data_IF_345727811779
#
_entry.id   IF_345727811779
#
_cell.length_a   1.000
_cell.length_b   1.000
_cell.length_c   1.000
_cell.angle_alpha   90.00
_cell.angle_beta   90.00
_cell.angle_gamma   90.00
#
_symmetry.space_group_name_H-M   'P 1'
#
loop_
_entity.id
_entity.type
_entity.pdbx_description
1 polymer ?
#
# COMPACT_ATOMS: atom_id res chain seq x y z
N UNK A 1 10.07 -1.93 -6.91
CA UNK A 1 9.02 -1.60 -7.67
C UNK A 1 9.12 -1.66 -8.99
N UNK A 2 8.10 -0.44 -9.58
CA UNK A 2 7.71 -0.30 -10.84
C UNK A 2 9.10 -0.34 -11.96
N UNK A 3 10.10 -0.25 -11.36
CA UNK A 3 11.28 0.57 -12.32
C UNK A 3 11.90 -1.19 -12.65
N UNK A 4 11.69 -2.26 -11.55
CA UNK A 4 12.01 -3.79 -11.37
C UNK A 4 11.19 -4.33 -12.30
N UNK A 5 10.06 -4.13 -12.77
CA UNK A 5 9.19 -4.38 -13.29
C UNK A 5 8.95 -3.98 -15.03
N UNK A 6 9.14 -2.66 -15.00
CA UNK A 6 9.53 -2.36 -16.31
C UNK A 6 10.25 -2.90 -17.20
N UNK A 7 11.74 -2.95 -16.36
CA UNK A 7 13.29 -3.87 -16.77
C UNK A 7 12.63 -5.53 -16.97
N UNK A 8 11.87 -6.20 -16.25
CA UNK A 8 11.39 -7.36 -16.32
C UNK A 8 10.41 -7.46 -17.91
N UNK A 9 9.15 -7.43 -17.94
CA UNK A 9 8.43 -7.03 -18.71
C UNK A 9 9.50 -6.72 -19.68
N UNK A 10 9.97 -5.67 -19.79
CA UNK A 10 10.52 -5.38 -21.41
C UNK A 10 11.11 -5.84 -21.73
N UNK A 11 12.79 -6.66 -20.98
CA UNK A 11 13.15 -7.85 -21.01
C UNK A 11 12.49 -8.90 -21.81
N UNK A 12 11.50 -9.08 -21.34
CA UNK A 12 10.88 -10.64 -21.74
C UNK A 12 9.73 -10.06 -23.26
N UNK A 13 9.29 -9.06 -23.25
CA UNK A 13 9.04 -8.07 -24.71
C UNK A 13 10.13 -8.15 -25.81
N UNK A 14 11.64 -8.27 -25.29
CA UNK A 14 12.54 -8.22 -26.44
C UNK A 14 12.65 -9.76 -26.78
N UNK A 15 12.08 -10.48 -26.03
CA UNK A 15 12.08 -11.72 -26.29
C UNK A 15 10.98 -12.53 -27.13
N UNK A 16 9.70 -11.82 -26.95
CA UNK A 16 8.57 -12.33 -27.85
C UNK A 16 7.55 -11.16 -27.32
N UNK A 17 7.40 -9.98 -27.93
CA UNK A 17 6.48 -8.73 -28.21
C UNK A 17 5.25 -9.46 -27.71
N UNK A 18 4.67 -10.43 -27.90
CA UNK A 18 3.07 -10.73 -27.45
C UNK A 18 2.99 -10.86 -25.92
N UNK A 19 3.99 -10.76 -25.28
CA UNK A 19 3.98 -10.20 -23.88
C UNK A 19 3.27 -8.96 -23.44
N UNK A 20 3.47 -8.25 -24.53
CA UNK A 20 2.60 -6.76 -24.16
C UNK A 20 1.38 -6.55 -24.88
N UNK A 21 0.56 -7.84 -25.41
CA UNK A 21 -0.38 -7.90 -26.11
C UNK A 21 -1.85 -8.84 -25.02
N UNK A 22 -1.48 -9.01 -23.75
CA UNK A 22 -1.90 -9.43 -22.79
C UNK A 22 -2.79 -8.20 -22.55
N UNK A 23 -4.49 -8.83 -22.33
CA UNK A 23 -5.40 -8.01 -21.64
C UNK A 23 -5.39 -7.78 -20.19
N UNK A 24 -5.11 -6.30 -19.89
CA UNK A 24 -4.85 -5.78 -18.46
C UNK A 24 -5.86 -4.65 -18.49
N UNK A 25 -6.24 -5.01 -17.54
CA UNK A 25 -7.07 -3.91 -16.74
C UNK A 25 -7.10 -2.91 -16.09
N UNK A 26 -5.71 -2.79 -15.29
CA UNK A 26 -5.18 -1.92 -14.70
C UNK A 26 -4.54 -0.87 -15.54
N UNK A 27 -5.03 0.85 -14.76
CA UNK A 27 -4.30 2.16 -15.92
C UNK A 27 -2.78 1.83 -15.63
N UNK A 28 -2.03 1.62 -14.72
CA UNK A 28 -0.61 1.75 -14.66
C UNK A 28 -0.15 0.87 -15.84
N UNK A 29 -1.25 -1.08 -15.15
CA UNK A 29 -0.77 -1.51 -16.22
C UNK A 29 -0.10 -0.90 -18.24
N UNK A 30 -1.42 -1.04 -18.34
CA UNK A 30 -2.22 -0.11 -19.90
C UNK A 30 -1.17 1.01 -20.07
N UNK A 31 -0.59 1.87 -19.33
CA UNK A 31 0.32 2.70 -19.85
C UNK A 31 1.84 2.03 -19.72
N UNK A 32 2.36 1.49 -18.47
CA UNK A 32 3.65 0.36 -19.18
C UNK A 32 4.10 -0.16 -20.26
N UNK A 33 2.75 -0.61 -20.49
CA UNK A 33 2.74 -1.84 -21.69
C UNK A 33 3.24 -0.73 -23.31
N UNK A 34 1.93 0.31 -22.95
CA UNK A 34 2.43 1.64 -23.95
C UNK A 34 3.38 2.47 -24.56
N UNK A 35 4.44 2.52 -22.58
CA UNK A 35 5.97 2.81 -23.12
C UNK A 35 6.78 1.56 -23.45
N UNK A 36 6.99 0.70 -23.22
CA UNK A 36 7.40 -0.45 -23.61
C UNK A 36 7.57 -0.65 -25.25
N UNK A 37 5.74 -0.36 -25.68
CA UNK A 37 6.02 -1.07 -27.31
C UNK A 37 6.47 -0.06 -27.55
N UNK A 38 6.53 1.58 -27.31
CA UNK A 38 7.29 2.33 -27.75
C UNK A 38 8.91 2.52 -27.78
N UNK A 39 9.30 2.01 -27.05
CA UNK A 39 10.96 1.95 -26.35
C UNK A 39 10.95 0.73 -27.51
N UNK A 40 10.45 -0.35 -27.45
CA UNK A 40 10.57 -1.88 -28.37
C UNK A 40 10.98 -1.39 -29.71
N UNK A 41 10.08 -0.67 -30.55
CA UNK A 41 9.70 0.00 -31.75
C UNK A 41 11.42 0.81 -31.64
N UNK A 42 11.89 1.58 -30.90
CA UNK A 42 12.87 2.29 -31.24
C UNK A 42 14.00 1.69 -30.76
N UNK A 43 14.23 0.74 -29.79
CA UNK A 43 15.33 -0.08 -29.41
C UNK A 43 15.41 -1.36 -28.99
N UNK A 44 14.78 -2.17 -29.67
CA UNK A 44 14.84 -4.01 -29.78
C UNK A 44 15.79 -4.40 -28.89
N UNK A 45 16.57 -4.15 -28.45
CA UNK A 45 17.39 -4.70 -27.13
C UNK A 45 18.28 -3.94 -26.10
N UNK A 46 17.42 -2.90 -25.57
CA UNK A 46 17.45 -1.70 -24.55
C UNK A 46 17.36 -2.44 -23.27
N UNK A 47 16.60 -2.94 -22.74
CA UNK A 47 16.21 -3.86 -21.30
C UNK A 47 17.34 -5.33 -21.34
N UNK A 48 17.41 -6.06 -22.47
CA UNK A 48 18.99 -6.88 -22.65
C UNK A 48 20.14 -6.44 -22.23
N UNK A 49 20.33 -4.83 -22.39
CA UNK A 49 21.69 -4.37 -22.03
C UNK A 49 21.01 -3.75 -21.04
N UNK A 50 20.12 -3.14 -20.32
CA UNK A 50 19.71 -3.03 -19.01
C UNK A 50 20.59 -3.74 -17.95
N UNK A 51 19.70 -5.25 -18.32
CA UNK A 51 19.95 -6.13 -17.38
C UNK A 51 21.39 -6.60 -16.83
N UNK A 52 22.08 -6.34 -18.52
CA UNK A 52 23.62 -6.71 -18.21
C UNK A 52 24.36 -5.94 -17.39
N UNK A 53 24.10 -4.55 -17.78
CA UNK A 53 24.94 -3.63 -16.94
C UNK A 53 24.57 -3.29 -15.81
N UNK A 54 23.61 -3.40 -14.82
CA UNK A 54 22.76 -3.76 -13.81
C UNK A 54 23.73 -4.50 -13.04
N UNK A 55 24.33 -3.76 -11.81
CA UNK A 55 24.37 -4.89 -10.85
C UNK A 55 23.81 -5.06 -10.12
N UNK A 56 22.39 -4.82 -9.47
CA UNK A 56 21.14 -5.07 -8.81
C UNK A 56 20.25 -3.92 -8.27
N UNK A 57 19.17 -4.41 -7.73
CA UNK A 57 18.15 -3.57 -7.29
C UNK A 57 18.24 -3.17 -5.63
N UNK A 58 17.92 -1.96 -5.26
CA UNK A 58 17.38 -2.10 -3.94
C UNK A 58 15.82 -1.89 -3.89
N UNK A 59 14.50 -2.60 -3.03
CA UNK A 59 13.51 -2.75 -2.72
C UNK A 59 12.82 -2.20 -1.39
N UNK A 60 12.48 -0.92 -1.82
CA UNK A 60 12.15 -0.38 -0.28
C UNK A 60 10.46 -0.88 0.70
N UNK A 61 9.53 -1.36 -0.37
CA UNK A 61 8.03 -1.72 0.19
C UNK A 61 8.00 -3.41 -0.03
N UNK A 62 7.08 -3.96 1.17
CA UNK A 62 6.31 -5.02 1.31
C UNK A 62 6.26 -5.74 -0.33
N UNK A 63 5.64 -4.45 -1.19
CA UNK A 63 4.70 -5.26 -2.62
C UNK A 63 5.66 -5.95 -3.14
N UNK A 64 6.98 -4.64 -3.54
CA UNK A 64 8.21 -5.29 -4.58
C UNK A 64 9.13 -5.83 -3.97
N UNK A 65 9.07 -6.66 -2.88
CA UNK A 65 9.60 -7.38 -2.46
C UNK A 65 9.08 -8.43 -2.36
N UNK A 66 7.87 -9.24 -2.15
CA UNK A 66 7.27 -10.04 -2.82
C UNK A 66 6.98 -10.57 -4.03
N UNK A 67 7.27 -9.42 -5.34
CA UNK A 67 7.48 -9.47 -6.81
C UNK A 67 8.71 -10.34 -6.81
N UNK A 68 9.74 -9.55 -5.87
CA UNK A 68 11.35 -10.34 -6.08
C UNK A 68 11.50 -11.30 -5.64
N UNK A 69 10.85 -12.18 -4.57
CA UNK A 69 10.67 -13.25 -4.18
C UNK A 69 10.16 -14.74 -5.18
N UNK A 70 8.93 -13.53 -5.60
CA UNK A 70 8.01 -14.39 -6.97
C UNK A 70 9.13 -14.86 -7.96
N UNK A 71 9.62 -13.72 -8.79
CA UNK A 71 10.54 -13.63 -9.80
C UNK A 71 11.94 -14.79 -9.77
N UNK A 72 12.36 -14.99 -8.30
CA UNK A 72 13.34 -15.30 -7.83
C UNK A 72 13.05 -17.24 -7.56
N UNK A 73 11.64 -17.40 -6.79
CA UNK A 73 11.40 -18.60 -7.14
C UNK A 73 10.55 -19.25 -8.63
N UNK A 74 10.56 -18.17 -9.66
CA UNK A 74 9.63 -18.57 -10.74
C UNK A 74 11.64 -18.79 -12.01
N UNK A 75 12.39 -18.22 -11.31
CA UNK A 75 13.78 -18.30 -12.00
C UNK A 75 13.73 -17.17 -13.30
N UNK A 76 13.19 -16.18 -12.77
CA UNK A 76 12.65 -15.04 -13.47
C UNK A 76 13.59 -13.67 -13.86
N UNK A 77 14.47 -13.97 -11.77
CA UNK A 77 14.90 -12.64 -11.83
C UNK A 77 15.97 -12.38 -12.64
N UNK A 78 16.18 -10.90 -12.99
CA UNK A 78 17.53 -10.61 -13.72
C UNK A 78 18.79 -10.67 -12.95
N UNK A 79 18.78 -10.01 -12.19
CA UNK A 79 19.98 -9.03 -11.29
C UNK A 79 19.82 -9.77 -9.80
N UNK A 80 20.78 -9.12 -9.15
CA UNK A 80 20.73 -9.10 -7.51
C UNK A 80 19.84 -8.36 -6.76
N UNK A 81 19.02 -8.50 -5.94
CA UNK A 81 18.02 -7.77 -5.17
C UNK A 81 18.65 -7.92 -3.52
N UNK A 82 18.57 -6.30 -3.05
CA UNK A 82 18.33 -6.05 -1.42
C UNK A 82 16.99 -6.00 -1.33
N UNK A 83 16.03 -6.76 -0.76
CA UNK A 83 15.05 -6.34 0.24
C UNK A 83 15.55 -5.63 1.66
N UNK A 84 15.91 -4.25 1.48
CA UNK A 84 15.38 -3.47 2.72
C UNK A 84 14.39 -3.32 3.34
N UNK A 85 13.46 -3.61 2.78
CA UNK A 85 11.99 -3.46 3.50
C UNK A 85 11.88 -3.93 4.76
N UNK A 86 12.84 -5.47 5.21
CA UNK A 86 13.06 -6.08 5.99
C UNK A 86 14.26 -5.74 7.34
N UNK A 87 14.83 -4.45 6.31
CA UNK A 87 15.75 -4.33 7.62
C UNK A 87 15.07 -3.73 8.81
N UNK A 88 15.60 -3.83 10.04
CA UNK A 88 15.32 -3.38 11.19
C UNK A 88 14.52 -1.96 11.55
N UNK A 89 15.56 -1.43 10.71
CA UNK A 89 15.27 0.17 10.97
C UNK A 89 14.16 0.84 9.85
N UNK A 90 14.20 -0.08 8.57
CA UNK A 90 12.76 0.11 7.81
C UNK A 90 12.06 -0.33 8.27
N UNK A 91 11.77 -1.35 8.47
CA UNK A 91 10.35 -2.21 9.12
C UNK A 91 9.67 -1.77 10.17
N UNK A 92 10.81 -1.09 11.31
CA UNK A 92 9.79 -1.18 12.72
C UNK A 92 10.09 -0.15 13.03
N UNK A 93 10.69 1.03 12.07
CA UNK A 93 10.48 2.54 11.96
C UNK A 93 9.43 3.21 11.24
N UNK A 94 9.58 2.78 9.61
CA UNK A 94 9.11 3.54 8.49
C UNK A 94 6.93 3.14 8.80
N UNK A 95 7.49 1.81 8.70
CA UNK A 95 6.28 0.91 8.97
C UNK A 95 5.05 1.16 10.03
N UNK A 96 5.86 1.29 11.25
CA UNK A 96 5.08 1.58 12.31
C UNK A 96 5.35 3.15 12.56
N UNK A 97 6.63 3.34 13.30
CA UNK A 97 6.41 5.12 13.43
C UNK A 97 5.86 6.34 12.43
N UNK A 98 6.45 6.04 11.28
CA UNK A 98 5.79 6.68 10.27
C UNK A 98 4.51 6.67 9.97
N UNK A 99 3.75 5.13 9.60
CA UNK A 99 2.31 5.25 9.74
C UNK A 99 1.30 5.96 11.25
N UNK A 100 1.93 5.92 12.01
CA UNK A 100 1.91 6.54 13.56
C UNK A 100 1.04 7.85 13.27
N UNK A 101 2.40 8.33 12.80
CA UNK A 101 2.47 10.22 12.69
C UNK A 101 1.50 10.29 11.89
N UNK A 102 1.94 9.72 10.18
CA UNK A 102 1.36 10.13 8.99
C UNK A 102 -0.45 9.87 8.43
N UNK A 103 -0.93 8.49 9.74
CA UNK A 103 -1.97 8.94 9.49
C UNK A 103 -3.24 9.62 9.99
N UNK A 104 -2.86 10.16 11.04
CA UNK A 104 -3.60 11.21 11.73
C UNK A 104 -3.06 12.65 10.74
N UNK A 105 -2.17 13.10 10.22
CA UNK A 105 -2.18 14.07 9.42
C UNK A 105 -2.63 14.42 8.14
N UNK A 106 -3.04 12.79 8.07
CA UNK A 106 -3.98 12.50 6.39
C UNK A 106 -4.91 12.59 6.90
N UNK A 107 -5.95 12.48 7.82
CA UNK A 107 -7.51 12.34 8.24
C UNK A 107 -7.35 13.78 8.83
N UNK A 108 -6.48 14.05 9.30
CA UNK A 108 -7.30 15.73 10.00
C UNK A 108 -6.78 16.78 8.79
N UNK A 109 -5.64 16.61 7.63
CA UNK A 109 -5.86 17.60 6.89
C UNK A 109 -6.69 17.25 5.34
N UNK A 110 -7.58 16.21 5.26
CA UNK A 110 -8.33 15.74 4.60
C UNK A 110 -9.86 16.10 5.30
N UNK A 111 -9.92 16.47 6.81
CA UNK A 111 -11.19 16.05 7.08
C UNK A 111 -11.26 17.17 8.33
N UNK A 112 -12.09 18.00 9.19
CA UNK A 112 -12.08 18.78 10.22
C UNK A 112 -12.63 17.18 11.47
N UNK A 113 -12.56 16.24 11.48
CA UNK A 113 -13.06 15.48 11.96
C UNK A 113 -12.70 15.26 13.51
N UNK A 114 -13.36 15.43 14.91
CA UNK A 114 -12.21 15.17 15.83
C UNK A 114 -12.43 13.82 16.03
N UNK A 115 -10.88 13.24 16.06
CA UNK A 115 -11.22 11.72 16.36
C UNK A 115 -11.71 11.10 17.79
N UNK A 116 -11.15 12.25 19.09
CA UNK A 116 -11.57 11.65 20.30
C UNK A 116 -12.98 11.52 20.26
N UNK A 117 -13.41 10.27 20.67
CA UNK A 117 -14.97 9.37 21.31
C UNK A 117 -15.29 9.07 20.14
N UNK A 118 -14.84 8.79 18.61
CA UNK A 118 -15.05 8.05 17.52
C UNK A 118 -14.85 6.50 17.81
N UNK A 119 -15.81 5.77 17.37
CA UNK A 119 -14.80 4.33 16.58
C UNK A 119 -14.04 4.41 15.31
N UNK A 120 -12.65 3.69 15.64
CA UNK A 120 -12.02 3.71 14.80
C UNK A 120 -11.72 2.21 14.51
N UNK A 121 -11.85 2.13 12.93
CA UNK A 121 -11.87 0.61 12.85
C UNK A 121 -10.94 0.70 11.95
N UNK A 122 -9.32 -0.21 12.42
CA UNK A 122 -8.22 -0.32 12.10
C UNK A 122 -8.19 -2.11 11.48
N UNK A 123 -8.35 -1.78 9.89
CA UNK A 123 -7.86 -3.34 9.31
C UNK A 123 -6.44 -3.73 9.23
N UNK A 124 -6.36 -4.88 9.65
CA UNK A 124 -5.11 -5.45 10.18
C UNK A 124 -4.26 -5.08 11.31
N UNK A 125 -3.19 -5.77 11.97
CA UNK A 125 -2.51 -5.67 13.01
C UNK A 125 -0.79 -5.85 12.86
N UNK A 126 -0.26 -5.63 11.46
CA UNK A 126 1.12 -5.97 11.18
C UNK A 126 1.38 -4.84 11.40
N UNK A 127 2.81 -4.10 11.72
CA UNK A 127 3.97 -2.84 11.55
C UNK A 127 3.14 -1.75 11.28
N UNK A 128 2.37 -1.30 10.29
CA UNK A 128 1.59 -0.51 9.67
C UNK A 128 0.25 -0.49 11.05
N UNK A 129 -0.67 -1.81 11.06
CA UNK A 129 -1.59 -1.69 11.84
C UNK A 129 -1.71 -1.37 12.81
N UNK A 130 -0.62 -1.98 13.76
CA UNK A 130 0.48 -1.36 15.29
C UNK A 130 0.37 0.52 15.11
N UNK A 131 0.90 0.29 14.42
CA UNK A 131 1.60 2.18 14.07
C UNK A 131 -0.09 2.85 14.55
N UNK A 132 -1.11 2.56 12.98
CA UNK A 132 -2.50 3.42 13.25
C UNK A 132 -3.16 2.79 14.29
N UNK A 133 -3.48 1.96 15.09
CA UNK A 133 -3.88 1.78 16.56
C UNK A 133 -3.87 2.64 17.48
N UNK A 134 -2.69 2.18 17.85
CA UNK A 134 -1.65 3.06 18.54
C UNK A 134 -2.21 5.08 18.55
N UNK A 135 -1.70 5.30 17.22
CA UNK A 135 -2.04 6.79 16.66
C UNK A 135 -3.65 6.92 17.29
N UNK A 136 -4.33 6.23 16.75
CA UNK A 136 -6.25 6.49 16.95
C UNK A 136 -5.72 6.66 18.54
N UNK A 137 -5.79 5.38 19.06
CA UNK A 137 -6.00 5.43 20.44
C UNK A 137 -5.41 7.18 21.01
N UNK A 138 -4.56 7.04 21.00
CA UNK A 138 -3.61 8.43 21.37
C UNK A 138 -4.11 9.78 21.25
N UNK A 139 -5.31 9.68 20.22
CA UNK A 139 -6.35 10.57 19.96
C UNK A 139 -7.28 10.73 20.94
N UNK A 140 -7.59 9.69 21.95
CA UNK A 140 -9.19 9.44 22.00
C UNK A 140 -10.20 8.53 21.86
N UNK A 141 -9.66 7.73 20.68
CA UNK A 141 -10.65 7.02 19.82
C UNK A 141 -10.61 5.61 20.36
N UNK A 142 -11.62 5.29 20.53
CA UNK A 142 -12.21 3.34 20.68
C UNK A 142 -11.88 2.92 19.25
N UNK A 143 -10.88 1.82 19.41
CA UNK A 143 -10.18 1.30 18.53
C UNK A 143 -10.52 -0.07 18.04
N UNK A 144 -10.80 -0.79 17.53
CA UNK A 144 -11.75 -2.16 16.94
C UNK A 144 -10.28 -2.23 16.24
N UNK A 145 -10.09 -3.84 16.16
CA UNK A 145 -8.84 -4.02 15.06
C UNK A 145 -9.77 -5.37 14.20
N UNK A 146 -9.55 -5.51 12.85
CA UNK A 146 -9.74 -6.57 12.46
C UNK A 146 -8.75 -7.31 12.04
N UNK A 147 -8.44 -8.81 12.12
CA UNK A 147 -7.59 -9.20 11.75
C UNK A 147 -7.50 -10.52 11.89
N UNK A 148 -7.00 -11.63 10.48
CA UNK A 148 -7.05 -12.85 9.99
C UNK A 148 -5.59 -13.66 10.83
N UNK A 149 -4.84 -12.91 10.77
CA UNK A 149 -3.79 -14.00 11.51
C UNK A 149 -3.52 -14.07 13.07
N UNK A 150 -3.75 -15.28 13.82
CA UNK A 150 -4.06 -15.40 14.92
C UNK A 150 -3.19 -14.99 16.15
N UNK A 151 -1.59 -14.66 15.87
CA UNK A 151 -0.61 -14.10 16.60
C UNK A 151 -0.70 -12.82 16.42
N UNK A 152 -0.98 -12.30 15.19
CA UNK A 152 -1.22 -10.66 15.20
C UNK A 152 -2.48 -9.98 15.90
N UNK A 153 -3.62 -10.67 16.00
CA UNK A 153 -5.34 -10.79 16.35
C UNK A 153 -4.79 -11.25 18.01
N UNK A 154 -3.96 -11.94 18.80
CA UNK A 154 -3.68 -12.08 20.10
C UNK A 154 -2.56 -10.81 20.24
N UNK A 155 -1.42 -10.98 19.55
CA UNK A 155 -1.25 -9.30 20.24
C UNK A 155 -2.00 -7.93 20.35
N UNK A 156 -2.80 -7.99 19.09
CA UNK A 156 -3.61 -7.09 19.70
C UNK A 156 -4.50 -7.12 20.97
N UNK A 157 -5.09 -8.12 21.23
CA UNK A 157 -5.81 -8.07 22.71
C UNK A 157 -5.32 -8.27 23.72
N UNK A 158 -3.56 -8.37 23.61
CA UNK A 158 -2.78 -8.16 24.76
C UNK A 158 -2.33 -7.06 24.89
N UNK A 159 -2.66 -5.79 23.96
CA UNK A 159 -2.21 -3.85 24.07
C UNK A 159 -3.69 -3.81 24.22
N UNK A 160 -4.94 -4.30 24.42
CA UNK A 160 -6.03 -4.04 25.11
C UNK A 160 -6.53 -3.40 23.92
N UNK A 161 -6.53 -4.15 22.96
CA UNK A 161 -7.91 -3.06 21.51
C UNK A 161 -8.70 -4.58 21.64
N UNK A 162 -10.05 -4.61 21.06
CA UNK A 162 -10.91 -5.54 20.83
C UNK A 162 -10.67 -5.87 19.36
N UNK A 163 -10.73 -7.29 19.29
CA UNK A 163 -10.96 -7.84 17.99
C UNK A 163 -11.96 -8.26 17.50
N UNK A 164 -12.39 -8.11 16.35
CA UNK A 164 -13.72 -7.94 15.70
C UNK A 164 -13.86 -8.47 14.36
N UNK A 165 -14.69 -8.87 13.86
CA UNK A 165 -14.41 -9.16 12.52
C UNK A 165 -15.11 -8.03 11.51
N UNK A 166 -15.08 -7.93 10.78
CA UNK A 166 -15.14 -6.82 9.20
C UNK A 166 -16.99 -6.97 9.35
N UNK A 167 -17.66 -7.61 9.76
CA UNK A 167 -19.18 -7.53 9.67
C UNK A 167 -19.79 -6.85 11.07
N UNK A 168 -18.61 -7.15 11.94
CA UNK A 168 -19.21 -6.58 13.49
C UNK A 168 -19.05 -4.95 13.56
N UNK A 169 -17.87 -4.69 12.76
CA UNK A 169 -17.04 -3.49 12.66
C UNK A 169 -17.75 -2.65 11.97
N UNK A 170 -18.17 -2.93 10.86
CA UNK A 170 -18.76 -1.64 9.87
C UNK A 170 -19.59 -1.44 10.94
N UNK A 171 -20.56 -1.73 10.95
CA UNK A 171 -22.22 -1.14 11.89
C UNK A 171 -21.48 -0.43 13.39
N UNK A 172 -20.59 -0.24 13.67
CA UNK A 172 -19.93 0.57 14.66
C UNK A 172 -18.95 1.70 14.28
N UNK A 173 -18.13 1.77 13.18
CA UNK A 173 -17.28 2.12 12.68
C UNK A 173 -17.66 3.89 12.46
N UNK A 174 -17.00 4.78 12.95
CA UNK A 174 -16.70 6.57 12.27
C UNK A 174 -15.75 6.34 11.41
N UNK A 175 -14.67 5.68 11.50
CA UNK A 175 -13.49 6.26 10.65
C UNK A 175 -12.81 4.68 10.85
N UNK A 176 -12.37 4.42 8.76
CA UNK A 176 -11.99 2.88 8.72
C UNK A 176 -11.03 3.35 8.06
N UNK A 177 -9.89 2.37 8.36
CA UNK A 177 -8.30 2.36 8.20
C UNK A 177 -7.88 1.17 7.54
N UNK A 178 -7.69 0.81 6.26
CA UNK A 178 -6.68 -0.36 5.48
C UNK A 178 -5.48 -0.56 5.51
N UNK A 179 -4.77 -1.28 6.19
CA UNK A 179 -3.20 -1.37 6.51
C UNK A 179 -2.53 -2.49 5.63
N UNK A 180 -3.53 -3.75 5.22
CA UNK A 180 -3.23 -5.19 5.12
C UNK A 180 -2.06 -5.42 3.88
N UNK A 181 -2.15 -4.46 3.11
CA UNK A 181 -1.72 -4.71 1.69
C UNK A 181 -2.00 -6.06 1.31
N UNK A 182 -3.47 -6.25 1.16
CA UNK A 182 -4.44 -7.24 0.41
C UNK A 182 -5.23 -6.46 -0.03
N UNK A 183 -6.36 -7.83 -0.66
CA UNK A 183 -7.12 -6.98 -1.74
C UNK A 183 -8.71 -7.13 -0.93
N UNK A 184 -9.35 -6.53 -1.48
CA UNK A 184 -11.32 -6.53 -0.77
C UNK A 184 -11.29 -6.35 0.90
N UNK A 185 -10.77 -5.76 1.34
CA UNK A 185 -11.03 -5.40 2.74
C UNK A 185 -12.32 -5.31 3.38
N UNK A 186 -12.15 -3.99 2.34
CA UNK A 186 -13.44 -3.06 2.66
C UNK A 186 -13.88 -3.16 1.45
N UNK A 187 -15.18 -4.06 1.66
CA UNK A 187 -16.10 -4.61 0.27
C UNK A 187 -17.29 -3.64 0.36
N UNK A 188 -17.99 -3.68 -0.52
CA UNK A 188 -19.31 -2.66 -0.98
C UNK A 188 -20.64 -2.98 -0.19
N UNK A 189 -20.45 -4.33 0.47
CA UNK A 189 -21.75 -4.64 1.29
C UNK A 189 -21.11 -4.53 2.63
N UNK A 190 -19.57 -4.36 3.01
CA UNK A 190 -19.52 -3.39 4.60
C UNK A 190 -20.06 -1.48 4.30
N UNK A 191 -19.88 -1.14 3.81
CA UNK A 191 -19.92 0.24 3.21
C UNK A 191 -21.73 0.54 2.80
N UNK A 192 -22.56 -0.53 3.00
CA UNK A 192 -23.60 -0.72 2.51
C UNK A 192 -24.40 -0.34 4.03
N UNK A 193 -23.38 -0.51 5.03
CA UNK A 193 -24.13 -1.14 6.24
C UNK A 193 -23.50 0.11 7.59
N UNK A 194 -22.59 0.71 6.92
CA UNK A 194 -21.64 2.19 7.76
C UNK A 194 -22.83 2.79 8.07
N UNK A 195 -22.27 3.44 9.08
CA UNK A 195 -23.20 4.73 9.49
C UNK A 195 -22.81 5.97 8.72
N UNK A 196 -23.77 6.77 8.69
CA UNK A 196 -24.25 8.04 8.13
C UNK A 196 -22.36 8.71 7.84
N UNK A 197 -22.15 9.55 6.71
CA UNK A 197 -20.60 10.06 7.12
C UNK A 197 -19.43 9.37 7.67
N UNK A 198 -19.26 7.89 7.69
CA UNK A 198 -17.94 6.99 7.90
C UNK A 198 -17.45 7.66 6.80
N UNK A 199 -15.95 7.72 7.61
CA UNK A 199 -14.56 8.01 6.84
C UNK A 199 -13.89 7.00 6.42
N UNK A 200 -13.70 7.00 5.26
CA UNK A 200 -13.14 5.07 4.32
C UNK A 200 -11.80 5.77 4.22
N UNK A 201 -10.78 4.87 4.42
CA UNK A 201 -9.18 5.44 4.10
C UNK A 201 -8.30 4.42 4.01
N UNK A 202 -7.19 4.27 3.52
CA UNK A 202 -6.17 3.32 3.17
C UNK A 202 -4.96 4.09 3.25
N UNK A 203 -3.91 2.91 4.34
CA UNK A 203 -2.37 3.39 4.36
C UNK A 203 -1.72 2.71 4.08
N UNK A 204 -2.58 1.59 3.69
CA UNK A 204 -2.11 0.46 2.89
C UNK A 204 -1.21 0.13 1.55
N UNK A 205 -0.34 -0.17 1.11
CA UNK A 205 0.30 0.21 -0.33
C UNK A 205 -0.46 0.00 -1.17
N UNK A 206 -1.54 -0.79 -1.97
CA UNK A 206 -2.62 -0.84 -2.85
C UNK A 206 -3.82 -0.22 -2.49
N UNK A 207 -4.23 0.39 -3.63
CA UNK A 207 -5.48 1.42 -3.49
C UNK A 207 -6.74 -0.19 -3.92
N UNK A 208 -6.99 -1.37 -3.93
CA UNK A 208 -7.45 -2.61 -3.80
C UNK A 208 -8.34 -3.21 -2.53
N UNK A 209 -7.36 -2.52 -1.33
CA UNK A 209 -7.74 -2.94 -0.08
C UNK A 209 -9.15 -2.42 -0.03
N UNK A 210 -9.54 -1.08 -0.98
CA UNK A 210 -10.89 -1.18 -0.81
C UNK A 210 -12.03 -0.87 -1.82
N UNK A 211 -13.02 -1.98 -2.04
CA UNK A 211 -13.41 -1.44 -3.50
C UNK A 211 -14.45 -0.74 -3.72
N UNK A 212 -12.84 0.51 -4.27
CA UNK A 212 -13.36 1.79 -5.03
C UNK A 212 -14.31 1.45 -6.36
N UNK A 213 -14.12 0.72 -7.07
CA UNK A 213 -14.70 0.63 -8.17
C UNK A 213 -16.07 0.16 -8.09
N UNK A 214 -16.11 -0.80 -7.38
CA UNK A 214 -17.75 -1.16 -6.67
C UNK A 214 -18.37 -0.10 -6.37
N UNK A 215 -17.93 0.56 -5.56
CA UNK A 215 -18.57 1.84 -4.34
C UNK A 215 -18.95 2.65 -6.20
N UNK A 216 -18.15 3.17 -6.92
CA UNK A 216 -18.81 4.18 -7.71
C UNK A 216 -19.52 3.38 -8.96
N UNK A 217 -19.79 1.97 -9.20
CA UNK A 217 -20.20 1.42 -9.84
C UNK A 217 -21.88 1.34 -8.95
N UNK A 218 -21.75 1.57 -8.10
CA UNK A 218 -22.94 0.80 -6.78
C UNK A 218 -24.53 1.71 -7.73
N UNK A 219 -25.17 1.07 -7.85
CA UNK A 219 -26.53 1.76 -8.18
C UNK A 219 -27.78 2.65 -7.81
N UNK A 220 -27.52 3.68 -8.29
CA UNK A 220 -28.15 4.77 -7.57
C UNK A 220 -27.23 5.77 -6.95
N UNK A 221 -25.79 5.87 -6.63
CA UNK A 221 -24.84 6.24 -6.15
C UNK A 221 -24.30 7.75 -6.81
N UNK A 222 -24.35 8.57 -5.45
CA UNK A 222 -24.15 10.09 -6.39
C UNK A 222 -22.82 9.86 -5.35
N UNK A 223 -21.68 10.79 -6.38
CA UNK A 223 -20.55 11.33 -5.27
C UNK A 223 -20.46 12.72 -5.60
N UNK A 224 -20.29 13.62 -5.01
CA UNK A 224 -19.96 14.72 -4.53
C UNK A 224 -18.48 15.34 -3.94
N UNK A 225 -17.76 15.57 -5.03
CA UNK A 225 -16.53 15.92 -4.45
C UNK A 225 -16.10 17.10 -3.27
N UNK A 226 -15.87 17.06 -2.29
CA UNK A 226 -15.96 18.00 -1.03
C UNK A 226 -14.73 19.06 -1.37
N UNK A 227 -13.29 18.26 -1.89
CA UNK A 227 -11.95 19.23 -1.87
C UNK A 227 -11.46 18.15 -2.39
N UNK A 228 -9.82 18.54 -3.36
CA UNK A 228 -8.93 17.39 -3.33
C UNK A 228 -9.12 16.48 -3.34
N UNK A 229 -9.04 15.01 -3.29
CA UNK A 229 -8.47 13.98 -2.40
C UNK A 229 -10.19 13.47 -1.33
N UNK A 230 -11.22 14.16 -1.38
CA UNK A 230 -12.19 14.20 -0.24
C UNK A 230 -13.77 13.73 -1.10
N UNK A 231 -13.95 12.94 -1.39
CA UNK A 231 -14.87 12.71 -1.97
C UNK A 231 -16.49 11.73 -1.35
N UNK A 232 -17.44 12.16 -1.14
CA UNK A 232 -18.71 11.97 -0.36
C UNK A 232 -19.50 11.15 -1.29
N UNK A 233 -19.87 9.91 -0.84
CA UNK A 233 -20.58 9.11 -2.20
C UNK A 233 -22.18 8.47 -0.72
N UNK A 234 -22.94 9.01 -1.80
CA UNK A 234 -24.45 8.93 -0.84
C UNK A 234 -25.13 7.82 -1.87
N UNK A 235 -25.74 6.95 -1.08
CA UNK A 235 -26.24 5.49 -1.29
C UNK A 235 -27.53 6.06 -1.41
N UNK A 236 -28.57 5.04 -2.06
CA UNK A 236 -30.33 5.58 -2.52
C UNK A 236 -31.06 5.51 -1.55
N UNK A 237 -30.63 5.22 -0.30
CA UNK A 237 -31.40 5.26 1.36
C UNK A 237 -30.85 6.52 1.99
N UNK A 238 -30.34 7.21 1.54
CA UNK A 238 -29.93 8.45 2.04
C UNK A 238 -28.95 8.56 3.16
N UNK A 239 -28.04 7.55 3.54
CA UNK A 239 -26.61 7.73 4.39
C UNK A 239 -25.53 7.66 2.93
N UNK A 240 -24.33 8.21 3.46
CA UNK A 240 -23.36 8.78 3.12
C UNK A 240 -22.17 8.28 3.42
N UNK A 241 -21.00 7.70 2.60
CA UNK A 241 -19.31 7.80 3.37
C UNK A 241 -18.26 8.22 2.78
N UNK A 242 -17.57 8.88 3.44
CA UNK A 242 -16.85 10.10 2.87
C UNK A 242 -15.49 8.97 2.67
N UNK A 243 -14.75 9.07 0.87
CA UNK A 243 -13.96 8.09 0.31
C UNK A 243 -12.37 9.71 0.68
N UNK A 244 -11.52 9.01 0.82
CA UNK A 244 -10.00 9.61 0.85
C UNK A 244 -9.27 9.30 0.33
N UNK A 245 -8.20 10.25 -0.14
CA UNK A 245 -7.72 9.72 -1.55
C UNK A 245 -8.19 9.10 -2.78
N UNK A 246 -8.67 9.06 -3.02
CA UNK A 246 -9.72 7.75 -3.68
C UNK A 246 -9.16 6.41 -3.55
N UNK A 247 -9.22 5.73 -2.10
CA UNK A 247 -8.64 4.45 -1.84
C UNK A 247 -7.37 4.56 -1.85
N UNK A 248 -6.51 5.44 -2.38
CA UNK A 248 -4.43 5.01 -2.42
C UNK A 248 -4.27 6.11 -0.77
N UNK A 249 -3.03 5.27 -0.95
CA UNK A 249 -2.69 6.10 0.60
C UNK A 249 -2.93 7.52 0.85
N UNK A 250 -3.56 7.38 1.86
CA UNK A 250 -3.92 8.64 2.93
C UNK A 250 -3.12 9.64 3.14
N UNK A 251 -1.92 9.43 3.55
CA UNK A 251 -0.95 10.10 3.75
C UNK A 251 -0.06 10.67 3.03
N UNK A 252 -0.18 10.01 1.96
CA UNK A 252 0.22 10.55 0.51
C UNK A 252 -0.33 11.69 -0.15
N UNK A 253 -1.58 11.39 -0.16
CA UNK A 253 -2.92 12.06 -1.36
C UNK A 253 -3.44 13.38 -0.55
N UNK A 254 -3.21 12.94 0.96
CA UNK A 254 -4.23 14.28 1.83
C UNK A 254 -3.13 14.77 2.85
N UNK A 255 -1.74 13.97 2.73
CA UNK A 255 -0.70 14.89 3.70
C UNK A 255 0.17 14.88 2.80
N UNK A 256 1.49 14.66 3.92
CA UNK A 256 3.03 14.83 3.05
C UNK A 256 3.70 13.39 3.39
N UNK A 257 2.85 12.68 3.44
CA UNK A 257 3.82 10.93 3.66
C UNK A 257 4.41 10.96 5.12
N UNK A 258 5.24 10.12 5.32
CA UNK A 258 5.95 9.86 6.70
C UNK A 258 6.96 10.61 7.08
N UNK A 259 7.50 11.19 8.33
CA UNK A 259 8.14 12.27 8.86
C UNK A 259 10.06 11.94 8.31
N UNK A 260 10.39 13.34 7.93
CA UNK A 260 11.69 13.11 7.34
C UNK A 260 13.07 12.35 7.89
N UNK A 261 12.89 12.34 9.49
CA UNK A 261 13.24 11.46 10.06
C UNK A 261 13.60 10.19 9.95
N UNK A 262 12.10 9.25 10.34
CA UNK A 262 11.62 8.20 10.00
C UNK A 262 12.24 8.25 8.30
N UNK A 263 11.86 8.85 7.48
CA UNK A 263 12.26 8.34 6.29
C UNK A 263 14.09 8.30 5.81
N UNK A 264 14.81 9.10 6.94
CA UNK A 264 16.19 8.79 6.68
C UNK A 264 16.89 7.98 7.07
N UNK A 265 16.23 6.66 8.15
CA UNK A 265 16.68 5.39 8.01
C UNK A 265 16.45 4.14 7.14
N UNK A 266 15.02 4.48 6.35
CA UNK A 266 14.56 3.74 5.03
C UNK A 266 15.70 4.36 3.92
N UNK A 267 16.36 5.61 3.96
CA UNK A 267 17.09 6.18 2.88
C UNK A 267 18.35 5.82 2.95
N UNK A 268 18.89 5.35 4.70
CA UNK A 268 20.06 5.03 4.85
C UNK A 268 20.49 3.54 4.25
N UNK A 269 18.98 2.85 4.35
CA UNK A 269 19.16 1.64 4.36
C UNK A 269 19.55 1.05 2.77
N UNK A 270 18.59 1.78 2.21
CA UNK A 270 18.38 1.75 0.63
C UNK A 270 19.99 2.56 -0.07
N UNK A 271 20.93 3.42 0.61
CA UNK A 271 21.91 3.98 0.23
C UNK A 271 22.95 3.04 0.77
N UNK A 272 23.09 2.11 1.55
CA UNK A 272 23.71 1.18 2.09
C UNK A 272 23.71 0.00 0.91
N UNK A 273 22.76 -0.47 0.40
CA UNK A 273 22.37 -1.83 -0.64
C UNK A 273 22.78 -1.00 -1.88
N UNK A 274 22.78 0.17 -1.68
CA UNK A 274 23.46 0.41 -3.42
C UNK A 274 25.16 0.72 -3.39
N UNK A 275 25.46 0.77 -1.80
CA UNK A 275 27.08 0.88 -1.50
C UNK A 275 27.52 -0.55 -1.73
N UNK A 276 27.05 -1.54 -1.30
CA UNK A 276 27.09 -2.69 -0.95
C UNK A 276 27.23 -3.82 -2.21
N UNK A 277 26.21 -3.39 -3.38
CA UNK A 277 25.91 -3.86 -4.68
C UNK A 277 27.00 -3.12 -5.22
N UNK A 278 27.30 -2.00 -5.53
CA UNK A 278 28.81 -0.90 -6.49
C UNK A 278 29.92 -1.65 -6.35
N UNK A 279 30.04 -2.29 -4.66
CA UNK A 279 32.09 -2.76 -3.99
C UNK A 279 31.74 -3.96 -4.19
N UNK A 280 30.16 -5.08 -4.47
CA UNK A 280 30.74 -6.50 -4.34
C UNK A 280 29.71 -7.03 -5.68
N UNK A 281 30.22 -8.07 -5.91
CA UNK A 281 29.88 -8.89 -7.03
C UNK A 281 28.73 -9.62 -6.15
N UNK A 282 27.29 -10.03 -6.53
CA UNK A 282 25.94 -10.88 -5.72
C UNK A 282 25.87 -11.60 -7.46
N UNK A 283 25.44 -12.93 -7.16
CA UNK A 283 24.94 -13.60 -7.80
C UNK A 283 23.15 -13.53 -7.76
N UNK A 284 22.94 -13.95 -8.57
CA UNK A 284 20.84 -13.68 -9.15
C UNK A 284 20.34 -14.29 -7.79
N UNK A 285 19.71 -13.08 -7.18
CA UNK A 285 19.04 -13.76 -5.75
C UNK A 285 18.64 -12.60 -5.25
N UNK A 286 17.50 -12.90 -3.81
CA UNK A 286 17.16 -11.84 -2.95
C UNK A 286 17.89 -11.93 -1.96
N UNK A 287 18.24 -10.93 -1.64
CA UNK A 287 19.87 -10.54 -0.19
C UNK A 287 18.58 -9.40 1.13
N UNK A 288 18.93 -9.83 2.08
CA UNK A 288 19.30 -8.68 3.08
C UNK A 288 20.52 -7.99 3.70
N UNK A 289 20.46 -7.07 3.76
CA UNK A 289 21.57 -6.18 4.13
C UNK A 289 22.11 -6.90 6.15
N UNK A 290 23.41 -7.02 6.14
CA UNK A 290 23.92 -7.78 7.42
C UNK A 290 23.09 -6.90 8.43
N UNK A 291 22.56 -7.21 9.83
CA UNK A 291 22.84 -6.78 10.91
C UNK A 291 23.59 -5.74 11.46
#
# INVERSE_FOLDING_TARGET
GDATIMIHVGYDAENNAAVLDKEVHAEDEIELNAILKKVLAEDSTRWHRVAEEMRGVSEETTTGVHRLYQMQEEGKLLFPAFNVNDSVTKSKFDNLYGCRESLADGIKRATDVMIAGKVVVVCGYGDVGKGCSHSMRSYGARVLVTEVDPICALQAAMEGFEVVTMEEACMEGNIFVTTTGNIDIIRIDHMEKMKDQSIVCNIGHFDNEIQVDALKHYPGIKCVNIKPQVDRYYFPDGHSIILLADGRLVNLGCATGHPSFVMSNSFTNQTLAQIELFNKKYDINVYRLPK
#
